data_IF_095055472851
#
_entry.id   IF_095055472851
#
_cell.length_a   1.000
_cell.length_b   1.000
_cell.length_c   1.000
_cell.angle_alpha   90.00
_cell.angle_beta   90.00
_cell.angle_gamma   90.00
#
_symmetry.space_group_name_H-M   'P 1'
#
loop_
_entity.id
_entity.type
_entity.pdbx_description
1 polymer ?
#
# COMPACT_ATOMS: atom_id res chain seq x y z
N UNK A 1 7.08 20.42 11.48
CA UNK A 1 5.50 21.00 10.98
C UNK A 1 5.82 20.59 9.38
N UNK A 2 4.23 20.49 8.73
CA UNK A 2 4.38 20.37 7.08
C UNK A 2 4.86 21.27 6.60
N UNK A 3 5.38 20.98 5.19
CA UNK A 3 5.36 21.94 4.42
C UNK A 3 5.05 21.63 3.04
N UNK A 4 4.81 22.61 2.21
CA UNK A 4 3.84 22.67 0.87
C UNK A 4 4.67 22.15 0.00
N UNK A 5 3.97 20.67 -1.06
CA UNK A 5 4.43 20.10 -1.44
C UNK A 5 4.12 20.06 -2.60
N UNK A 6 2.25 20.19 -3.07
CA UNK A 6 2.00 20.41 -4.23
C UNK A 6 0.86 21.51 -4.52
N UNK A 7 1.62 22.55 -5.63
CA UNK A 7 0.39 23.41 -5.83
C UNK A 7 -0.91 22.68 -6.75
N UNK A 8 -1.99 23.41 -6.90
CA UNK A 8 -2.78 23.31 -7.94
C UNK A 8 -3.19 24.77 -8.36
N UNK A 9 -2.93 24.82 -9.91
CA UNK A 9 -3.08 25.99 -10.26
C UNK A 9 -4.22 26.09 -11.59
N UNK A 10 -4.71 27.02 -11.82
CA UNK A 10 -5.83 27.43 -12.76
C UNK A 10 -5.67 28.89 -13.50
N UNK A 11 -5.23 29.04 -14.72
CA UNK A 11 -5.13 30.52 -15.24
C UNK A 11 -4.30 31.21 -14.75
N UNK A 12 -3.04 30.23 -14.59
CA UNK A 12 -1.60 30.42 -13.89
C UNK A 12 -1.48 31.12 -12.37
N UNK A 13 -2.64 31.05 -11.37
CA UNK A 13 -3.11 31.54 -10.78
C UNK A 13 -2.75 30.09 -9.49
N UNK A 14 -2.57 30.16 -8.15
CA UNK A 14 -2.41 28.84 -7.06
C UNK A 14 -4.11 28.80 -6.63
N UNK A 15 -4.68 27.88 -7.34
CA UNK A 15 -5.79 27.49 -6.48
C UNK A 15 -6.22 26.70 -5.25
N UNK A 16 -4.81 25.83 -5.45
CA UNK A 16 -4.98 25.01 -3.87
C UNK A 16 -3.69 24.19 -3.56
N UNK A 17 -3.02 24.34 -2.16
CA UNK A 17 -1.82 23.72 -1.83
C UNK A 17 -2.33 23.08 -1.16
N UNK A 18 -1.55 21.97 -1.13
CA UNK A 18 -1.74 20.58 -0.50
C UNK A 18 -0.19 20.36 0.49
N UNK A 19 -0.09 20.48 1.93
CA UNK A 19 1.01 20.51 2.47
C UNK A 19 1.35 19.05 3.24
N UNK A 20 2.02 18.79 3.38
CA UNK A 20 2.85 17.06 3.89
C UNK A 20 3.85 17.01 4.55
N UNK A 21 4.09 15.75 4.80
CA UNK A 21 5.46 15.45 5.09
C UNK A 21 6.06 13.96 4.51
N UNK A 22 7.31 13.85 4.13
CA UNK A 22 8.12 13.02 3.38
C UNK A 22 9.07 12.81 3.80
N UNK A 23 9.39 11.91 4.01
CA UNK A 23 11.01 11.14 4.28
C UNK A 23 11.41 9.60 3.07
N UNK A 24 12.63 10.31 3.26
CA UNK A 24 13.52 8.75 2.21
C UNK A 24 14.87 8.47 3.49
N UNK A 25 14.12 7.26 3.58
CA UNK A 25 15.23 6.86 4.63
C UNK A 25 16.12 5.70 4.26
N UNK A 26 17.44 5.18 4.46
CA UNK A 26 18.56 4.09 4.01
C UNK A 26 18.54 2.77 4.81
N UNK A 27 19.03 1.72 4.19
CA UNK A 27 18.90 0.76 4.90
C UNK A 27 19.88 0.63 6.30
N UNK A 28 20.62 1.78 6.75
CA UNK A 28 20.58 2.16 8.24
C UNK A 28 19.75 2.46 8.81
N UNK A 29 18.45 3.00 8.58
CA UNK A 29 17.89 3.85 9.02
C UNK A 29 18.01 5.38 9.07
N UNK A 30 19.30 5.60 8.27
CA UNK A 30 19.59 7.48 8.02
C UNK A 30 18.27 7.74 6.81
N UNK A 31 18.27 8.93 7.62
CA UNK A 31 17.32 10.40 6.63
C UNK A 31 18.56 10.52 5.63
N UNK A 32 17.92 10.59 3.73
CA UNK A 32 18.82 10.49 2.98
C UNK A 32 18.11 12.00 2.54
N UNK A 33 16.65 12.19 2.41
CA UNK A 33 16.21 13.38 2.05
C UNK A 33 14.72 13.21 3.19
N UNK A 34 14.61 14.44 3.27
CA UNK A 34 12.78 15.03 3.91
C UNK A 34 12.47 16.04 3.27
N UNK A 35 11.29 16.37 3.34
CA UNK A 35 10.61 17.46 3.12
C UNK A 35 9.01 17.47 4.34
N UNK A 36 9.76 18.75 5.06
CA UNK A 36 8.46 18.66 6.37
C UNK A 36 8.65 18.11 7.20
N UNK A 37 8.04 16.92 8.52
CA UNK A 37 8.06 17.12 9.53
C UNK A 37 8.43 15.38 9.65
N UNK A 38 9.51 14.65 9.49
CA UNK A 38 10.20 13.12 9.70
C UNK A 38 9.20 12.50 10.72
N UNK A 39 8.61 13.21 11.50
CA UNK A 39 8.44 12.77 13.18
C UNK A 39 7.11 12.78 13.22
N UNK A 40 6.36 13.71 12.49
CA UNK A 40 5.04 13.58 11.58
C UNK A 40 4.16 12.72 12.42
N UNK A 41 3.05 12.37 13.57
CA UNK A 41 2.44 11.35 13.65
C UNK A 41 1.37 10.85 13.08
N UNK A 42 0.73 9.70 12.57
CA UNK A 42 -0.23 9.36 11.71
C UNK A 42 -0.58 8.53 11.64
N UNK A 43 -1.76 7.88 11.08
CA UNK A 43 -1.99 5.99 10.58
C UNK A 43 -1.73 5.83 9.34
N UNK A 44 -0.78 4.20 9.43
CA UNK A 44 -0.23 4.03 8.05
C UNK A 44 -1.18 3.52 7.30
N UNK A 45 -2.31 3.41 7.73
CA UNK A 45 -3.45 2.76 6.77
C UNK A 45 -2.81 1.68 5.87
N UNK A 46 -3.53 1.64 4.55
CA UNK A 46 -3.23 0.59 4.09
C UNK A 46 -1.83 0.41 3.51
N UNK A 47 -0.96 0.91 3.43
CA UNK A 47 0.54 1.14 3.39
C UNK A 47 1.41 0.20 4.30
N UNK A 48 0.39 -0.08 5.42
CA UNK A 48 0.92 -1.10 6.29
C UNK A 48 0.59 -2.61 5.57
N UNK A 49 0.26 -2.50 4.88
CA UNK A 49 -0.24 -4.13 4.57
C UNK A 49 0.96 -5.34 3.72
N UNK A 50 2.09 -4.43 3.33
CA UNK A 50 3.08 -5.83 2.82
C UNK A 50 3.49 -6.50 4.27
N UNK A 51 2.90 -5.29 5.48
CA UNK A 51 4.22 -6.45 6.63
C UNK A 51 2.69 -7.16 7.33
N UNK A 52 1.49 -6.81 7.53
CA UNK A 52 0.68 -7.32 7.64
C UNK A 52 -0.06 -8.98 7.57
N UNK A 53 1.00 -9.23 6.09
CA UNK A 53 0.75 -10.52 5.19
C UNK A 53 2.39 -11.40 6.25
N UNK A 54 3.13 -10.51 7.04
CA UNK A 54 4.26 -11.67 6.85
C UNK A 54 4.42 -12.87 8.14
N UNK A 55 3.26 -12.31 9.01
CA UNK A 55 3.03 -13.33 9.88
C UNK A 55 2.54 -14.90 9.46
N UNK A 56 1.87 -14.37 8.45
CA UNK A 56 1.40 -15.56 7.64
C UNK A 56 2.60 -16.56 6.90
N UNK A 57 3.20 -15.44 6.57
CA UNK A 57 4.13 -16.43 5.17
C UNK A 57 5.08 -17.17 6.75
N UNK A 58 5.66 -16.28 7.65
CA UNK A 58 6.13 -16.74 8.68
C UNK A 58 6.07 -18.02 9.00
N UNK A 59 4.58 -18.08 8.99
CA UNK A 59 4.41 -19.25 9.98
C UNK A 59 3.77 -20.49 9.16
N UNK A 60 4.69 -20.44 7.57
CA UNK A 60 4.67 -21.39 6.80
C UNK A 60 3.30 -21.30 6.03
N UNK A 61 2.69 -20.14 6.05
CA UNK A 61 1.31 -20.21 5.24
C UNK A 61 1.36 -20.48 3.73
N UNK A 62 2.52 -20.00 3.33
CA UNK A 62 2.65 -20.22 1.64
C UNK A 62 3.09 -21.76 0.96
N UNK A 63 3.80 -21.98 1.76
CA UNK A 63 3.98 -23.60 1.57
C UNK A 63 2.60 -24.61 2.08
N UNK A 64 2.08 -24.46 2.80
CA UNK A 64 1.02 -25.14 3.71
C UNK A 64 -0.03 -25.03 2.41
N UNK A 65 -0.07 -23.91 1.83
CA UNK A 65 -1.88 -23.63 1.19
C UNK A 65 -1.28 -23.68 -0.39
N UNK A 66 -0.07 -23.77 -0.40
CA UNK A 66 0.32 -23.60 -2.13
C UNK A 66 0.08 -22.26 -2.67
N UNK A 67 0.14 -21.16 -2.06
CA UNK A 67 -0.37 -19.66 -2.81
C UNK A 67 0.69 -19.07 -3.39
N UNK A 68 0.22 -18.72 -4.93
CA UNK A 68 1.31 -18.52 -6.06
C UNK A 68 1.45 -16.70 -5.51
N UNK A 69 2.65 -16.60 -6.15
CA UNK A 69 3.08 -14.88 -6.24
C UNK A 69 1.98 -13.83 -6.70
N UNK A 70 0.88 -14.39 -7.16
CA UNK A 70 -0.32 -13.38 -7.50
C UNK A 70 -1.59 -13.62 -6.45
N UNK A 71 -1.59 -14.45 -5.72
CA UNK A 71 -2.08 -14.40 -4.58
C UNK A 71 -1.83 -13.73 -3.35
N UNK A 72 -0.21 -14.03 -2.92
CA UNK A 72 0.82 -12.99 -2.37
C UNK A 72 0.34 -11.38 -2.32
N UNK A 73 0.75 -11.49 -3.46
CA UNK A 73 0.01 -9.85 -3.80
C UNK A 73 -1.39 -9.22 -4.13
N UNK A 74 -1.97 -10.11 -4.16
CA UNK A 74 -3.55 -9.74 -3.67
C UNK A 74 -3.52 -9.48 -1.78
N UNK A 75 -3.04 -10.56 -1.57
CA UNK A 75 -3.19 -10.34 0.10
C UNK A 75 -2.31 -9.30 0.69
N UNK A 76 -1.64 -8.37 0.00
CA UNK A 76 -1.25 -6.97 0.25
C UNK A 76 -1.80 -5.82 -0.06
N UNK A 77 -2.54 -5.92 -1.02
CA UNK A 77 -3.34 -5.15 -1.81
C UNK A 77 -4.47 -4.25 -1.22
N UNK A 78 -4.45 -2.84 -2.17
CA UNK A 78 -6.20 -2.20 -1.95
C UNK A 78 -6.86 -2.13 -3.28
N UNK A 79 -6.89 -3.81 -3.97
CA UNK A 79 -7.20 -4.19 -5.56
C UNK A 79 -8.65 -3.16 -6.00
N UNK A 80 -8.12 -3.10 -7.16
CA UNK A 80 -9.63 -2.35 -7.82
C UNK A 80 -11.33 -2.79 -7.99
N UNK A 81 -11.50 -4.29 -7.04
CA UNK A 81 -12.17 -4.98 -7.05
C UNK A 81 -12.58 -5.47 -8.68
N UNK A 82 -11.28 -5.87 -9.75
CA UNK A 82 -11.72 -5.91 -10.78
C UNK A 82 -11.74 -7.88 -10.96
N UNK A 83 -11.85 -8.23 -12.14
CA UNK A 83 -12.08 -9.90 -11.82
C UNK A 83 -11.13 -10.84 -11.60
N UNK A 84 -10.01 -10.48 -12.43
CA UNK A 84 -8.86 -11.27 -11.90
C UNK A 84 -8.51 -10.87 -10.31
N UNK A 85 -8.98 -9.80 -9.57
CA UNK A 85 -9.00 -9.80 -8.40
C UNK A 85 -9.49 -10.88 -7.33
N UNK A 86 -10.63 -10.81 -8.06
CA UNK A 86 -11.66 -11.78 -7.42
C UNK A 86 -11.69 -13.41 -7.51
N UNK A 87 -11.13 -13.65 -8.71
CA UNK A 87 -10.57 -14.86 -9.02
C UNK A 87 -9.59 -15.06 -8.24
N UNK A 88 -8.78 -14.45 -7.80
CA UNK A 88 -7.34 -14.14 -6.98
C UNK A 88 -7.56 -14.86 -5.53
N UNK A 89 -8.50 -13.89 -4.97
CA UNK A 89 -9.09 -14.54 -3.78
C UNK A 89 -10.18 -15.82 -3.78
N UNK A 90 -11.15 -15.95 -4.68
CA UNK A 90 -11.51 -17.06 -4.53
C UNK A 90 -10.79 -18.59 -4.49
N UNK A 91 -9.94 -18.23 -5.57
CA UNK A 91 -8.43 -19.21 -5.56
C UNK A 91 -8.13 -19.33 -4.07
N UNK A 92 -7.41 -18.55 -3.15
CA UNK A 92 -6.76 -18.37 -1.61
C UNK A 92 -8.03 -18.82 -0.98
N UNK A 93 -9.47 -19.05 -0.96
CA UNK A 93 -10.27 -19.52 -0.22
C UNK A 93 -10.31 -21.11 -0.47
N UNK A 94 -10.35 -21.54 -1.71
CA UNK A 94 -10.47 -22.79 -1.87
C UNK A 94 -8.93 -23.40 -1.72
N UNK A 95 -8.00 -23.01 -1.97
CA UNK A 95 -6.80 -23.71 -1.08
C UNK A 95 -6.68 -23.57 0.31
N UNK A 96 -7.38 -22.77 1.01
CA UNK A 96 -7.15 -22.89 2.57
C UNK A 96 -8.60 -23.95 3.50
N UNK A 97 -9.62 -24.76 1.83
CA UNK A 97 -10.96 -24.88 1.90
C UNK A 97 -12.16 -24.70 3.33
N UNK A 98 -12.01 -23.54 2.93
CA UNK A 98 -12.77 -22.80 4.02
C UNK A 98 -13.58 -21.60 2.77
N UNK A 99 -14.90 -21.54 3.07
CA UNK A 99 -15.87 -20.65 2.42
C UNK A 99 -15.58 -18.86 2.67
N UNK A 100 -15.94 -18.31 1.14
CA UNK A 100 -15.77 -16.61 1.09
C UNK A 100 -16.76 -16.10 2.68
N UNK A 101 -17.62 -16.85 2.49
CA UNK A 101 -18.31 -16.44 3.92
C UNK A 101 -17.70 -15.83 5.26
N UNK A 102 -16.31 -16.35 5.70
CA UNK A 102 -15.38 -16.13 6.26
C UNK A 102 -15.17 -14.84 6.43
N UNK A 103 -14.86 -14.13 5.00
CA UNK A 103 -14.87 -12.58 5.13
C UNK A 103 -15.42 -11.93 6.52
N UNK A 104 -15.11 -10.59 6.86
CA UNK A 104 -15.51 -9.69 7.66
C UNK A 104 -14.67 -8.68 7.81
N UNK A 105 -14.57 -8.29 6.12
CA UNK A 105 -14.38 -6.68 5.63
C UNK A 105 -15.57 -6.22 5.01
N UNK A 106 -16.67 -6.69 4.96
CA UNK A 106 -18.13 -5.84 4.64
C UNK A 106 -17.83 -5.47 3.32
N UNK A 107 -19.49 -5.77 2.85
CA UNK A 107 -19.48 -5.10 1.65
C UNK A 107 -18.98 -3.73 0.64
N UNK A 108 -18.14 -4.05 -0.30
CA UNK A 108 -17.66 -2.28 -0.49
C UNK A 108 -17.75 -2.61 -1.95
N UNK A 109 -18.31 -0.99 -2.94
CA UNK A 109 -18.31 -1.30 -4.11
C UNK A 109 -16.52 -1.52 -4.36
N UNK A 110 -16.30 -1.50 -5.30
CA UNK A 110 -15.03 -2.09 -6.19
C UNK A 110 -14.53 -0.48 -6.41
N UNK A 111 -13.38 -0.55 -6.38
CA UNK A 111 -12.35 0.71 -6.21
C UNK A 111 -12.16 1.06 -7.82
N UNK A 112 -12.48 0.38 -9.29
CA UNK A 112 -12.15 0.55 -10.30
C UNK A 112 -13.60 0.61 -10.82
N UNK A 113 -13.71 2.03 -11.39
CA UNK A 113 -14.90 2.39 -11.55
C UNK A 113 -15.85 1.58 -13.27
N UNK A 114 -15.06 0.91 -13.66
CA UNK A 114 -15.62 -0.42 -14.58
C UNK A 114 -16.15 -1.32 -14.19
N UNK A 115 -14.98 -1.78 -13.23
CA UNK A 115 -15.81 -2.77 -12.18
C UNK A 115 -16.81 -2.54 -11.85
N UNK A 116 -17.15 -0.97 -11.20
CA UNK A 116 -18.59 -0.69 -9.97
C UNK A 116 -19.04 -0.85 -11.05
N UNK A 117 -19.09 -0.50 -12.24
CA UNK A 117 -20.49 -0.28 -13.52
C UNK A 117 -20.64 -1.23 -14.15
N UNK A 118 -19.67 -2.36 -14.42
CA UNK A 118 -20.23 -3.62 -14.69
C UNK A 118 -21.53 -4.68 -13.78
N UNK A 119 -20.93 -4.44 -12.40
CA UNK A 119 -21.70 -5.39 -11.52
C UNK A 119 -23.11 -4.94 -11.22
N UNK A 120 -23.49 -3.42 -11.62
CA UNK A 120 -24.42 -2.39 -11.64
C UNK A 120 -25.32 -2.80 -12.96
N UNK A 121 -24.69 -2.51 -14.08
CA UNK A 121 -25.79 -3.10 -15.50
C UNK A 121 -26.41 -4.49 -15.36
N UNK A 122 -25.16 -5.44 -14.67
CA UNK A 122 -25.64 -6.42 -14.54
C UNK A 122 -26.90 -6.56 -13.23
N UNK A 123 -27.60 -5.61 -12.51
CA UNK A 123 -28.39 -5.84 -10.90
C UNK A 123 -27.76 -6.88 -10.00
N UNK A 124 -26.52 -6.75 -10.37
CA UNK A 124 -25.24 -7.64 -8.90
C UNK A 124 -25.00 -6.50 -7.73
N UNK A 125 -25.43 -7.19 -6.68
CA UNK A 125 -25.23 -6.35 -5.60
C UNK A 125 -23.43 -6.49 -5.27
N UNK A 126 -23.14 -5.32 -4.30
CA UNK A 126 -21.63 -5.28 -4.25
C UNK A 126 -21.18 -6.55 -2.55
N UNK A 127 -20.75 -7.23 -2.66
CA UNK A 127 -20.18 -8.46 -1.72
C UNK A 127 -19.10 -8.12 -1.43
N UNK A 128 -18.61 -9.20 -0.42
CA UNK A 128 -17.00 -8.82 0.27
C UNK A 128 -15.94 -9.37 -0.35
N UNK A 129 -15.84 -9.97 -0.73
CA UNK A 129 -14.68 -10.55 -2.44
C UNK A 129 -14.53 -8.78 -2.95
N UNK A 130 -15.63 -7.93 -3.57
CA UNK A 130 -15.28 -6.44 -3.74
C UNK A 130 -14.97 -5.69 -3.05
N UNK A 131 -14.45 -5.69 -1.69
CA UNK A 131 -14.08 -5.03 -0.99
C UNK A 131 -12.62 -4.96 -1.35
N UNK A 132 -11.73 -3.62 -1.14
CA UNK A 132 -10.51 -3.90 -1.78
C UNK A 132 -9.05 -4.37 -0.46
N UNK A 133 -9.99 -4.82 0.66
CA UNK A 133 -9.40 -5.67 1.71
C UNK A 133 -9.56 -6.92 1.27
N UNK A 134 -10.15 -7.79 0.89
CA UNK A 134 -10.55 -8.68 0.52
C UNK A 134 -9.38 -9.83 0.97
N UNK A 135 -8.23 -9.24 0.06
CA UNK A 135 -7.13 -9.81 -0.28
C UNK A 135 -6.20 -9.69 1.25
N UNK A 136 -6.09 -8.81 1.83
CA UNK A 136 -5.46 -8.71 2.98
C UNK A 136 -6.15 -9.56 4.25
N UNK A 137 -7.56 -9.87 4.24
CA UNK A 137 -8.41 -10.25 5.16
C UNK A 137 -8.49 -11.94 5.26
N UNK A 138 -8.15 -12.41 3.82
CA UNK A 138 -7.92 -13.71 3.26
C UNK A 138 -6.41 -13.94 3.94
N UNK A 139 -5.54 -13.29 4.29
CA UNK A 139 -4.14 -13.64 5.06
C UNK A 139 -3.90 -14.05 6.68
N UNK A 140 -5.54 -13.18 6.83
CA UNK A 140 -6.02 -13.13 8.61
C UNK A 140 -6.46 -13.92 8.58
N UNK A 141 -7.34 -14.87 7.79
CA UNK A 141 -7.73 -16.19 8.17
C UNK A 141 -6.60 -17.34 7.93
N UNK A 142 -5.98 -17.12 6.79
CA UNK A 142 -4.82 -18.22 6.58
C UNK A 142 -3.77 -18.07 7.94
N UNK A 143 -3.79 -17.15 8.50
CA UNK A 143 -2.70 -17.00 9.94
C UNK A 143 -3.16 -17.46 11.25
N UNK A 144 -4.79 -17.57 11.29
CA UNK A 144 -5.61 -18.09 11.96
C UNK A 144 -5.54 -19.72 11.89
N UNK A 145 -5.80 -20.50 10.84
CA UNK A 145 -6.18 -21.44 10.09
C UNK A 145 -4.87 -22.54 10.46
N UNK A 146 -3.20 -21.81 10.05
CA UNK A 146 -1.84 -22.11 10.61
C UNK A 146 -1.92 -22.67 12.05
N UNK A 147 -2.47 -21.30 12.31
CA UNK A 147 -1.91 -21.08 13.93
C UNK A 147 -3.16 -21.95 15.33
N UNK A 148 -4.24 -22.30 14.35
CA UNK A 148 -5.21 -23.15 15.12
C UNK A 148 -5.89 -22.30 16.03
N UNK A 149 -5.95 -20.74 15.52
CA UNK A 149 -6.89 -20.10 16.17
C UNK A 149 -8.54 -19.95 15.83
N UNK A 150 -9.36 -19.88 16.66
CA UNK A 150 -10.92 -19.54 15.93
C UNK A 150 -10.37 -17.87 15.08
N UNK A 151 -11.36 -18.49 14.04
CA UNK A 151 -11.19 -17.82 12.86
C UNK A 151 -12.44 -16.05 13.17
N UNK A 152 -13.02 -16.74 13.55
CA UNK A 152 -14.41 -15.37 13.74
C UNK A 152 -13.88 -14.78 14.71
N UNK A 153 -14.25 -13.19 14.61
CA UNK A 153 -13.62 -12.47 15.37
C UNK A 153 -11.95 -12.07 15.05
N UNK A 154 -11.66 -12.54 13.72
CA UNK A 154 -9.85 -12.29 13.50
C UNK A 154 -10.20 -10.95 12.97
N UNK A 155 -11.07 -9.73 13.02
CA UNK A 155 -10.41 -8.74 12.68
C UNK A 155 -10.77 -7.64 14.38
N UNK A 156 -10.79 -8.03 15.31
CA UNK A 156 -11.47 -7.80 16.49
C UNK A 156 -9.39 -7.40 16.96
N UNK A 157 -9.21 -6.56 17.77
CA UNK A 157 -7.75 -6.21 18.42
C UNK A 157 -7.19 -6.88 19.34
N UNK A 158 -7.88 -7.59 19.95
CA UNK A 158 -7.21 -8.75 20.93
C UNK A 158 -7.48 -9.93 20.62
N UNK A 159 -7.58 -10.37 19.10
CA UNK A 159 -7.74 -11.20 18.44
C UNK A 159 -5.98 -11.98 18.27
N UNK A 160 -5.52 -12.96 18.58
CA UNK A 160 -4.44 -13.09 18.45
C UNK A 160 -3.89 -12.92 16.99
N UNK A 161 -4.63 -13.10 16.10
CA UNK A 161 -3.88 -11.97 14.81
C UNK A 161 -3.66 -10.83 14.52
N UNK A 162 -4.26 -10.12 15.10
CA UNK A 162 -4.32 -8.85 15.04
C UNK A 162 -2.88 -8.45 16.09
N UNK A 163 -2.81 -8.78 17.40
CA UNK A 163 -1.48 -9.25 17.97
C UNK A 163 -0.36 -9.48 16.99
N UNK A 164 -0.23 -10.73 16.86
CA UNK A 164 1.26 -11.39 15.34
C UNK A 164 1.21 -9.86 14.48
N UNK A 165 0.32 -9.11 14.38
CA UNK A 165 0.23 -8.41 13.26
C UNK A 165 1.09 -6.71 13.68
N UNK A 166 0.52 -6.75 14.99
CA UNK A 166 1.16 -5.50 15.86
C UNK A 166 3.18 -5.58 16.34
N UNK A 167 2.86 -6.71 16.84
CA UNK A 167 4.45 -7.20 16.63
C UNK A 167 5.23 -7.20 15.35
N UNK A 168 4.44 -7.55 14.48
CA UNK A 168 5.56 -7.42 13.33
C UNK A 168 5.92 -5.69 12.95
N UNK A 169 4.60 -5.42 13.15
CA UNK A 169 4.73 -3.84 12.94
C UNK A 169 6.00 -3.05 13.98
N UNK A 170 5.47 -3.78 14.98
CA UNK A 170 6.70 -2.89 15.93
C UNK A 170 8.17 -2.94 15.88
N UNK A 171 8.40 -4.51 15.40
CA UNK A 171 9.94 -5.01 15.13
C UNK A 171 10.25 -4.33 13.69
N UNK A 172 9.10 -4.15 12.14
CA UNK A 172 9.54 -3.27 11.11
C UNK A 172 9.56 -1.78 10.98
N UNK A 173 9.00 -1.27 12.03
CA UNK A 173 9.14 0.39 12.38
C UNK A 173 9.90 0.60 13.42
N UNK A 174 10.76 -0.30 13.82
CA UNK A 174 11.48 -0.29 15.00
C UNK A 174 11.10 0.60 16.43
N UNK A 175 9.68 0.92 16.64
CA UNK A 175 9.25 1.37 17.60
C UNK A 175 8.51 0.90 18.83
N UNK A 176 8.43 0.66 19.99
CA UNK A 176 8.04 0.40 21.33
C UNK A 176 6.41 0.21 20.67
N UNK A 177 6.08 -1.08 21.07
CA UNK A 177 4.24 -1.48 21.21
C UNK A 177 3.37 0.01 21.69
N UNK A 178 3.87 0.39 22.69
CA UNK A 178 3.22 1.94 23.83
C UNK A 178 3.24 2.46 23.14
N UNK A 179 4.13 3.25 22.02
CA UNK A 179 3.87 4.26 20.95
C UNK A 179 3.01 3.77 19.57
N UNK A 180 2.73 2.98 19.80
CA UNK A 180 1.39 2.68 18.31
C UNK A 180 0.29 2.70 18.70
N UNK A 181 -0.03 3.56 18.21
CA UNK A 181 -1.77 4.04 18.55
C UNK A 181 -2.82 2.85 17.82
N UNK A 182 -3.78 2.44 18.27
CA UNK A 182 -4.22 1.62 17.35
C UNK A 182 -5.92 2.24 17.61
N UNK A 183 -6.51 2.51 15.87
CA UNK A 183 -7.95 2.73 15.22
C UNK A 183 -8.65 1.95 14.70
N UNK A 184 -9.57 1.82 14.27
CA UNK A 184 -10.20 1.14 13.50
C UNK A 184 -10.65 1.37 11.87
N UNK A 185 -10.06 0.77 11.11
CA UNK A 185 -10.09 1.46 9.33
C UNK A 185 -11.86 0.93 8.89
N UNK A 186 -11.79 1.11 7.70
CA UNK A 186 -13.23 1.10 7.44
C UNK A 186 -13.61 -0.41 6.54
N UNK A 187 -12.69 -1.41 6.96
CA UNK A 187 -12.68 -2.54 6.98
C UNK A 187 -13.05 -3.27 8.03
N UNK A 188 -12.77 -2.92 8.96
CA UNK A 188 -13.22 -3.48 10.93
C UNK A 188 -11.87 -3.85 11.34
N UNK A 189 -10.85 -3.69 10.61
CA UNK A 189 -9.80 -4.47 11.39
C UNK A 189 -8.58 -3.00 11.81
N UNK A 190 -7.80 -2.92 12.81
CA UNK A 190 -6.77 -2.31 13.48
C UNK A 190 -6.29 -1.72 12.12
N UNK A 191 -5.26 -0.76 12.09
CA UNK A 191 -4.86 0.34 11.81
C UNK A 191 -3.73 1.00 13.13
N UNK A 192 -2.29 1.20 12.30
CA UNK A 192 -0.81 1.58 13.27
C UNK A 192 -0.64 2.91 12.97
N UNK A 193 -0.98 3.52 14.26
CA UNK A 193 -0.89 4.97 14.24
C UNK A 193 0.93 4.95 14.62
N UNK A 194 2.13 5.72 13.88
CA UNK A 194 3.43 5.78 13.90
C UNK A 194 3.65 7.12 13.00
N UNK A 195 5.22 7.59 13.45
CA UNK A 195 5.61 8.52 12.64
C UNK A 195 5.75 8.27 11.41
N UNK A 196 5.84 9.15 10.58
CA UNK A 196 6.45 8.70 8.99
C UNK A 196 7.59 8.39 8.67
N UNK A 197 8.96 8.73 9.48
CA UNK A 197 9.90 8.08 9.45
C UNK A 197 9.84 6.59 9.77
N UNK A 198 9.30 6.10 10.96
CA UNK A 198 8.85 4.10 10.81
C UNK A 198 8.18 3.97 9.64
N UNK A 199 7.17 4.23 8.99
CA UNK A 199 6.83 3.55 8.01
C UNK A 199 8.14 3.58 6.70
N UNK A 200 8.57 5.29 6.38
CA UNK A 200 10.01 4.36 5.57
C UNK A 200 10.89 3.87 6.06
N UNK A 201 11.32 3.62 7.57
CA UNK A 201 12.26 2.57 7.81
C UNK A 201 11.52 1.17 7.54
N UNK A 202 10.10 0.90 7.86
CA UNK A 202 9.83 -0.60 7.25
C UNK A 202 10.24 -0.96 5.55
N UNK A 203 9.46 0.00 5.18
CA UNK A 203 9.88 0.68 3.45
C UNK A 203 11.64 0.17 3.59
N UNK A 204 12.46 0.43 4.16
CA UNK A 204 13.80 -0.20 3.19
C UNK A 204 14.28 -1.53 3.81
N UNK A 205 13.85 -1.99 5.01
CA UNK A 205 13.64 -3.67 4.99
C UNK A 205 13.00 -4.61 3.76
N UNK A 206 12.00 -3.95 3.20
CA UNK A 206 11.21 -4.08 2.04
C UNK A 206 12.61 -3.77 0.66
N UNK A 207 12.99 -2.70 0.50
CA UNK A 207 13.90 -2.66 -0.24
C UNK A 207 14.87 -3.37 -0.06
N UNK A 208 15.41 -3.78 1.00
CA UNK A 208 16.66 -4.51 1.92
C UNK A 208 16.48 -5.51 2.40
N UNK A 209 15.68 -6.64 2.04
CA UNK A 209 15.47 -7.62 3.33
C UNK A 209 16.53 -8.64 4.16
N UNK A 210 17.93 -8.32 3.39
CA UNK A 210 18.99 -8.90 4.02
C UNK A 210 19.53 -7.75 5.44
N UNK A 211 19.11 -6.67 5.41
CA UNK A 211 19.16 -6.31 6.50
C UNK A 211 18.05 -6.44 7.64
N UNK A 212 17.08 -7.17 7.27
CA UNK A 212 16.30 -8.09 8.22
C UNK A 212 16.85 -8.90 9.34
N UNK A 213 16.33 -8.48 10.82
CA UNK A 213 16.67 -9.35 11.62
C UNK A 213 16.04 -10.70 11.57
N UNK A 214 16.62 -11.54 11.62
CA UNK A 214 16.31 -13.53 11.75
C UNK A 214 16.05 -13.92 10.09
N UNK A 215 16.22 -14.91 10.14
CA UNK A 215 16.18 -15.66 8.37
C UNK A 215 14.79 -15.29 8.35
N UNK A 216 13.66 -15.95 9.08
CA UNK A 216 12.45 -16.19 9.10
C UNK A 216 11.31 -14.72 7.97
N UNK A 217 11.67 -13.53 9.15
CA UNK A 217 11.46 -11.70 8.50
C UNK A 217 12.24 -11.75 7.07
N UNK A 218 13.00 -12.01 7.27
CA UNK A 218 14.24 -11.84 5.65
C UNK A 218 13.35 -12.37 4.43
N UNK A 219 13.19 -14.11 4.19
CA UNK A 219 12.58 -14.59 3.78
C UNK A 219 11.18 -14.56 3.08
N UNK A 220 10.20 -14.03 4.67
CA UNK A 220 8.89 -12.98 4.29
C UNK A 220 9.33 -12.53 3.51
N UNK A 221 9.90 -11.41 3.89
CA UNK A 221 9.99 -9.64 3.08
C UNK A 221 10.31 -10.30 1.67
N UNK A 222 11.44 -11.16 1.42
CA UNK A 222 11.75 -11.66 -0.09
C UNK A 222 10.54 -12.09 -0.87
N UNK A 223 9.72 -13.26 -0.15
CA UNK A 223 8.53 -13.28 -0.89
C UNK A 223 7.46 -12.45 -1.03
N UNK A 224 7.86 -11.25 0.21
CA UNK A 224 6.51 -10.26 -0.54
C UNK A 224 6.81 -9.62 -1.25
N UNK A 225 8.18 -9.38 -1.40
CA UNK A 225 8.69 -8.22 -2.34
C UNK A 225 8.89 -8.54 -3.77
N UNK A 226 8.96 -9.92 -3.63
CA UNK A 226 8.97 -11.11 -5.58
C UNK A 226 7.22 -10.74 -5.54
N UNK A 227 6.69 -10.69 -4.91
CA UNK A 227 4.94 -11.01 -4.95
C UNK A 227 4.61 -10.23 -5.55
N UNK A 228 5.05 -8.60 -4.88
CA UNK A 228 4.51 -7.46 -5.41
C UNK A 228 5.27 -7.04 -6.71
N UNK A 229 6.47 -7.21 -6.83
CA UNK A 229 6.96 -6.30 -7.85
C UNK A 229 6.88 -7.41 -9.41
N UNK A 230 6.43 -8.63 -9.40
CA UNK A 230 6.11 -9.59 -10.42
C UNK A 230 4.91 -9.45 -10.23
N UNK A 231 3.67 -9.06 -9.67
CA UNK A 231 2.30 -9.22 -10.18
C UNK A 231 1.25 -7.50 -9.50
N UNK A 232 2.19 -6.47 -10.32
CA UNK A 232 1.66 -5.07 -9.69
C UNK A 232 0.06 -4.63 -10.10
N UNK A 233 -0.51 -5.17 -11.03
CA UNK A 233 -2.13 -5.40 -11.42
C UNK A 233 -2.44 -5.76 -9.84
N UNK A 234 -2.37 -7.15 -9.52
CA UNK A 234 -2.83 -7.76 -7.94
C UNK A 234 -2.61 -6.94 -6.63
N UNK A 235 -1.87 -5.96 -7.10
CA UNK A 235 -1.55 -4.59 -5.56
C UNK A 235 -2.42 -3.87 -5.23
N UNK A 236 -3.26 -3.24 -6.48
CA UNK A 236 -3.92 -2.13 -6.61
C UNK A 236 -5.08 -2.17 -7.74
N UNK A 237 -4.44 -2.60 -9.02
CA UNK A 237 -4.83 -2.48 -10.28
C UNK A 237 -4.86 -1.63 -11.37
N UNK A 238 -5.94 -1.64 -12.52
CA UNK A 238 -5.63 -0.52 -13.96
C UNK A 238 -5.60 0.46 -13.31
N UNK A 239 -4.72 1.86 -13.66
CA UNK A 239 -4.74 3.31 -13.78
C UNK A 239 -4.46 3.89 -12.18
N UNK A 240 -3.67 2.97 -11.65
CA UNK A 240 -2.80 3.30 -10.21
C UNK A 240 -1.40 3.53 -10.32
N UNK A 241 -1.22 4.83 -9.85
CA UNK A 241 0.20 4.64 -9.83
C UNK A 241 0.82 3.88 -8.73
N UNK A 242 0.70 3.02 -7.92
CA UNK A 242 1.12 1.63 -7.31
C UNK A 242 1.54 1.01 -8.69
N UNK A 243 0.48 0.56 -9.58
CA UNK A 243 0.42 -0.37 -10.38
C UNK A 243 1.47 0.09 -11.85
N UNK A 244 1.33 1.41 -12.11
CA UNK A 244 1.83 1.93 -13.11
C UNK A 244 3.85 1.78 -12.84
N UNK A 245 4.09 2.64 -11.27
CA UNK A 245 5.32 2.56 -10.70
C UNK A 245 5.99 1.42 -10.81
N UNK A 246 5.28 0.26 -10.61
CA UNK A 246 6.25 -0.94 -10.41
C UNK A 246 6.32 -1.39 -11.90
N UNK A 247 5.38 -1.10 -12.64
CA UNK A 247 5.31 -1.95 -14.40
C UNK A 247 6.29 -1.06 -14.90
N UNK A 248 6.47 -0.02 -14.57
CA UNK A 248 7.46 1.35 -15.65
C UNK A 248 8.56 0.74 -15.15
N UNK A 249 8.96 0.51 -13.84
CA UNK A 249 10.25 0.50 -13.33
C UNK A 249 10.84 -1.08 -13.07
N UNK A 250 10.25 -1.80 -13.77
CA UNK A 250 9.98 -3.45 -13.88
C UNK A 250 10.60 -3.89 -12.56
N UNK A 251 9.68 -3.63 -11.10
CA UNK A 251 9.75 -4.08 -9.84
C UNK A 251 10.95 -3.55 -9.12
N UNK A 252 11.91 -2.70 -9.69
CA UNK A 252 12.85 -1.98 -8.80
C UNK A 252 12.26 -1.15 -8.32
N UNK A 253 11.48 -0.53 -8.26
CA UNK A 253 10.20 0.48 -7.51
C UNK A 253 8.91 0.08 -6.77
N UNK A 254 8.60 -0.78 -5.56
CA UNK A 254 7.68 -1.51 -5.05
C UNK A 254 7.08 -0.30 -4.47
N UNK A 255 5.53 -0.61 -4.74
CA UNK A 255 4.56 0.80 -4.22
C UNK A 255 3.47 0.57 -3.62
N UNK A 256 2.88 1.15 -2.36
CA UNK A 256 1.94 0.83 -2.03
C UNK A 256 1.03 2.28 -0.91
N UNK A 257 -0.43 2.52 -2.04
CA UNK A 257 -1.15 3.70 -1.54
C UNK A 257 -1.87 3.11 -0.01
N UNK A 258 -1.33 4.01 1.05
CA UNK A 258 -2.45 4.06 1.95
C UNK A 258 -3.87 4.95 1.78
N UNK A 259 -4.50 4.90 2.75
CA UNK A 259 -5.57 5.90 2.56
C UNK A 259 -5.14 7.20 3.19
N UNK A 260 -6.55 8.08 3.02
CA UNK A 260 -6.13 9.47 4.23
C UNK A 260 -4.59 10.21 3.27
N UNK A 261 -3.69 10.23 2.17
CA UNK A 261 -3.16 10.94 2.06
C UNK A 261 -1.47 9.91 2.25
N UNK A 262 -1.50 8.92 2.34
CA UNK A 262 -0.54 8.12 2.78
C UNK A 262 -0.18 7.37 1.82
N UNK A 263 1.62 7.16 1.23
CA UNK A 263 1.83 6.99 0.21
C UNK A 263 3.34 6.34 0.73
N UNK A 264 3.17 5.05 0.43
CA UNK A 264 4.80 4.27 0.69
C UNK A 264 5.70 3.58 -1.01
N UNK A 265 6.86 3.23 -0.55
CA UNK A 265 7.33 3.06 -1.78
C UNK A 265 9.05 2.68 -1.15
N UNK A 266 9.70 1.41 -1.93
CA UNK A 266 10.61 0.36 -1.60
C UNK A 266 11.74 0.51 -2.95
N UNK A 267 12.53 1.43 -3.02
CA UNK A 267 13.53 1.11 -4.20
C UNK A 267 14.84 0.02 -3.62
N UNK A 268 14.89 -0.93 -4.61
CA UNK A 268 14.83 -2.50 -4.50
C UNK A 268 16.56 -1.84 -5.11
N UNK A 269 17.77 -2.49 -5.06
CA UNK A 269 19.04 -2.10 -5.12
C UNK A 269 19.42 -1.18 -4.57
N UNK A 270 18.86 -0.12 -4.56
CA UNK A 270 19.20 1.13 -3.44
C UNK A 270 19.26 1.26 -2.30
N UNK A 271 18.46 0.12 -1.37
CA UNK A 271 17.74 -0.21 -0.33
C UNK A 271 17.40 1.10 0.59
N UNK A 272 16.14 1.83 -0.02
CA UNK A 272 15.72 2.95 0.53
C UNK A 272 13.93 2.78 0.55
N UNK A 273 13.80 3.15 1.62
CA UNK A 273 12.22 2.90 1.99
C UNK A 273 11.81 4.75 2.38
N UNK A 274 10.71 4.87 1.07
CA UNK A 274 9.96 6.05 1.29
C UNK A 274 8.23 6.46 1.88
N UNK A 275 8.06 7.16 2.57
CA UNK A 275 7.10 7.73 3.35
C UNK A 275 6.67 9.09 3.39
N UNK A 276 5.40 9.33 2.32
CA UNK A 276 4.86 10.27 2.30
C UNK A 276 2.97 10.54 3.38
N UNK A 277 2.86 11.32 3.58
CA UNK A 277 1.70 11.85 4.38
C UNK A 277 1.79 13.44 3.87
N UNK A 278 0.28 13.18 2.72
CA UNK A 278 -0.30 14.60 2.69
C UNK A 278 -1.71 14.95 4.07
N UNK A 279 -1.33 16.12 4.53
CA UNK A 279 -2.04 16.79 5.54
C UNK A 279 -3.53 16.36 5.39
N UNK A 280 -3.58 17.51 4.14
CA UNK A 280 -5.64 16.95 3.91
C UNK A 280 -5.95 15.47 3.50
N UNK A 281 -5.03 14.65 3.74
CA UNK A 281 -5.73 13.34 3.35
C UNK A 281 -5.95 13.25 1.31
N UNK A 282 -6.00 14.33 0.96
CA UNK A 282 -5.97 14.19 -0.46
C UNK A 282 -5.41 13.78 -1.64
N UNK A 283 -5.74 12.47 -2.35
CA UNK A 283 -4.90 11.78 -3.11
C UNK A 283 -4.12 12.30 -4.46
N UNK A 284 -4.78 13.50 -4.98
CA UNK A 284 -4.55 14.14 -5.79
C UNK A 284 -2.75 14.70 -5.61
N UNK A 285 -2.45 14.99 -4.39
CA UNK A 285 -1.23 15.34 -4.74
C UNK A 285 -0.20 14.36 -4.98
N UNK A 286 -0.71 13.34 -4.91
CA UNK A 286 0.62 12.01 -4.35
C UNK A 286 1.30 11.78 -5.31
N UNK A 287 0.68 11.89 -6.78
CA UNK A 287 1.19 11.36 -7.62
C UNK A 287 2.32 12.24 -8.29
N UNK A 288 2.32 13.34 -8.54
CA UNK A 288 3.00 14.99 -8.44
C UNK A 288 4.30 14.85 -7.82
N UNK A 289 3.99 14.49 -6.29
CA UNK A 289 5.26 14.36 -5.68
C UNK A 289 6.16 13.26 -5.55
N UNK A 290 5.53 12.25 -5.52
CA UNK A 290 6.39 10.72 -5.93
C UNK A 290 6.79 10.73 -7.40
N UNK A 291 6.25 10.89 -8.52
CA UNK A 291 7.45 11.29 -9.66
C UNK A 291 8.01 12.25 -9.71
N UNK A 292 8.01 13.29 -8.94
CA UNK A 292 9.43 14.34 -9.08
C UNK A 292 10.25 13.83 -7.50
N UNK A 293 9.77 13.47 -6.71
CA UNK A 293 10.84 12.82 -6.10
C UNK A 293 11.44 11.54 -6.40
N UNK A 294 11.36 10.90 -6.72
CA UNK A 294 12.15 9.90 -7.67
C UNK A 294 13.13 10.04 -8.59
N UNK A 295 12.59 11.61 -9.44
CA UNK A 295 13.35 11.99 -10.25
C UNK A 295 14.38 13.03 -9.95
N UNK A 296 14.05 13.52 -8.91
CA UNK A 296 15.07 14.42 -7.95
C UNK A 296 16.42 13.56 -7.14
N UNK A 297 15.79 12.69 -6.72
CA UNK A 297 16.46 11.28 -6.25
C UNK A 297 17.55 10.56 -7.27
N UNK A 298 17.28 10.64 -8.86
CA UNK A 298 18.29 9.94 -10.15
C UNK A 298 17.50 8.42 -9.76
N UNK A 299 16.15 8.17 -8.96
CA UNK A 299 15.61 6.99 -9.29
C UNK A 299 14.68 6.60 -10.41
N UNK A 300 14.49 7.37 -11.21
CA UNK A 300 13.91 6.92 -12.96
C UNK A 300 14.67 7.33 -13.93
N UNK A 301 14.76 6.29 -14.86
CA UNK A 301 15.27 7.10 -15.98
C UNK A 301 14.54 8.06 -16.92
N UNK A 302 15.42 8.58 -17.78
CA UNK A 302 14.39 9.54 -18.77
C UNK A 302 13.40 8.72 -19.42
N UNK A 303 13.13 7.57 -19.86
CA UNK A 303 12.52 6.77 -20.24
C UNK A 303 10.95 6.89 -19.38
N UNK A 304 11.40 6.09 -18.26
CA UNK A 304 10.28 6.09 -17.32
C UNK A 304 9.77 7.04 -16.89
N UNK A 305 10.68 8.22 -16.69
CA UNK A 305 9.89 9.60 -16.49
C UNK A 305 8.85 9.76 -17.52
N UNK A 306 9.22 9.62 -18.82
CA UNK A 306 8.08 10.25 -20.13
C UNK A 306 7.23 8.79 -19.83
N UNK A 307 7.15 8.21 -19.68
CA UNK A 307 5.54 7.07 -19.58
C UNK A 307 5.36 7.64 -18.30
N UNK A 308 5.90 7.93 -17.02
CA UNK A 308 4.90 8.35 -15.97
C UNK A 308 5.05 10.17 -16.02
N UNK A 309 4.78 10.79 -17.15
CA UNK A 309 4.88 12.26 -17.48
C UNK A 309 3.33 13.08 -17.45
N UNK A 310 2.07 12.61 -17.02
CA UNK A 310 1.03 12.55 -17.27
C UNK A 310 0.98 12.24 -15.39
N UNK A 311 1.57 11.64 -14.55
CA UNK A 311 1.49 11.67 -13.03
C UNK A 311 2.14 12.35 -12.95
N UNK A 312 3.42 13.07 -13.07
CA UNK A 312 4.65 14.31 -12.86
C UNK A 312 4.01 15.54 -12.92
N UNK A 313 3.29 15.71 -14.05
CA UNK A 313 2.68 17.12 -13.72
C UNK A 313 1.24 16.53 -14.61
N UNK A 314 0.20 16.35 -14.05
CA UNK A 314 -1.16 16.29 -13.97
C UNK A 314 -2.43 17.49 -14.80
N UNK A 315 -2.47 17.51 -15.68
CA UNK A 315 -3.18 18.03 -16.43
C UNK A 315 -4.53 18.37 -15.88
N UNK A 316 -4.93 19.45 -15.50
CA UNK A 316 -6.57 19.78 -14.92
C UNK A 316 -7.52 20.16 -16.54
N UNK A 317 -7.97 18.96 -17.01
CA UNK A 317 -8.92 19.83 -18.16
C UNK A 317 -10.38 20.16 -17.73
N UNK A 318 -10.95 20.97 -18.24
CA UNK A 318 -12.34 21.23 -18.28
C UNK A 318 -13.35 20.27 -19.20
N UNK A 319 -14.92 20.21 -18.88
CA UNK A 319 -15.66 19.44 -19.51
C UNK A 319 -15.62 19.38 -21.31
N UNK A 320 -14.56 20.06 -21.93
CA UNK A 320 -14.65 20.91 -23.05
C UNK A 320 -13.05 19.85 -23.93
N UNK A 321 -12.80 19.00 -23.00
CA UNK A 321 -11.32 18.56 -22.69
C UNK A 321 -9.83 19.63 -22.74
N UNK A 322 -10.37 21.10 -22.67
CA UNK A 322 -8.96 22.44 -22.83
C UNK A 322 -8.18 21.94 -21.35
N UNK A 323 -7.00 21.86 -21.22
CA UNK A 323 -6.37 22.34 -20.28
C UNK A 323 -6.21 23.60 -19.84
N UNK A 324 -6.77 23.54 -18.28
CA UNK A 324 -7.24 24.53 -17.48
C UNK A 324 -6.41 25.00 -16.95
N UNK A 325 -5.49 24.36 -16.05
CA UNK A 325 -4.40 24.35 -14.93
C UNK A 325 -3.99 22.79 -14.93
N UNK A 326 -3.01 22.74 -13.63
CA UNK A 326 -2.01 21.53 -13.71
C UNK A 326 -1.96 21.19 -12.19
N UNK A 327 -1.82 20.30 -11.84
CA UNK A 327 -1.13 20.30 -10.38
C UNK A 327 0.54 19.69 -10.56
N UNK A 328 0.95 20.36 -9.79
CA UNK A 328 2.47 20.02 -10.03
C UNK A 328 3.26 19.69 -8.15
N UNK A 329 4.21 18.93 -8.22
CA UNK A 329 5.27 19.17 -7.06
C UNK A 329 5.76 20.67 -6.85
N UNK A 330 6.39 20.98 -5.63
CA UNK A 330 7.09 22.39 -5.41
C UNK A 330 7.84 22.66 -4.21
N UNK A 331 8.36 21.24 -3.59
CA UNK A 331 9.21 21.02 -2.83
C UNK A 331 10.68 20.80 -3.80
#
# INVERSE_FOLDING_TARGET
MSVVLTHVTRGGEIESVHRGNLVVVDRSGRIVYSAGDASGYTYWRSAAKPFQVLPMIEAGGVERFGFSEEEIAVMTSSHGGEERHIDAVGRIFKKMGCGIDKLDCGAAKPMHPAAARKLLQQNMPYEQVHNPCSGKHSSMIALALIRGYVVDGYVQPEHPVQKEMLDVVKDVSGIEIESIKIGIDGCGVPVFGLPVYNMAKAYSLLADPETAGGSKRRDALKTVASAMSKNPFYVAGTGRLDTELIEVTNGRIIAKLGSEGVYCAAVTGAGLGIAIKIEDGNYRAIDPVIVELLRRLGLLTGEELEKLADRWVVKIKNHHKDVIGEIKAVF
#
